data_IF_830969754394
#
_entry.id   IF_830969754394
#
_cell.length_a   1.000
_cell.length_b   1.000
_cell.length_c   1.000
_cell.angle_alpha   90.00
_cell.angle_beta   90.00
_cell.angle_gamma   90.00
#
_symmetry.space_group_name_H-M   'P 1'
#
loop_
_entity.id
_entity.type
_entity.pdbx_description
1 polymer ?
#
# COMPACT_ATOMS: atom_id res chain seq x y z
N UNK A 1 -37.24 25.72 7.27
CA UNK A 1 -36.66 24.72 8.22
C UNK A 1 -36.44 23.55 8.00
N UNK A 2 -35.27 22.24 7.85
CA UNK A 2 -35.41 21.18 7.88
C UNK A 2 -35.38 20.55 8.60
N UNK A 3 -36.50 19.29 9.08
CA UNK A 3 -36.67 18.76 10.07
C UNK A 3 -35.54 17.51 10.45
N UNK A 4 -34.22 18.26 11.43
CA UNK A 4 -33.11 16.80 11.52
C UNK A 4 -34.22 15.68 11.79
N UNK A 5 -34.09 14.80 10.75
CA UNK A 5 -34.38 13.49 11.02
C UNK A 5 -33.39 12.43 12.28
N UNK A 6 -34.36 12.29 13.19
CA UNK A 6 -33.68 11.67 14.32
C UNK A 6 -33.62 10.39 13.64
N UNK A 7 -32.17 10.05 14.40
CA UNK A 7 -31.66 8.55 13.88
C UNK A 7 -31.44 7.46 14.86
N UNK A 8 -32.08 6.82 13.89
CA UNK A 8 -32.49 5.44 14.62
C UNK A 8 -31.41 4.60 15.65
N UNK A 9 -31.23 4.03 16.62
CA UNK A 9 -30.73 3.02 17.22
C UNK A 9 -29.22 2.58 16.44
N UNK A 10 -29.18 1.89 15.68
CA UNK A 10 -28.52 1.16 14.79
C UNK A 10 -27.83 2.58 14.32
N UNK A 11 -28.12 3.74 14.04
CA UNK A 11 -27.39 4.54 13.12
C UNK A 11 -26.84 5.49 14.33
N UNK A 12 -27.40 5.84 15.66
CA UNK A 12 -26.69 6.40 16.38
C UNK A 12 -25.76 5.64 17.10
N UNK A 13 -25.45 4.48 17.12
CA UNK A 13 -24.64 3.16 17.53
C UNK A 13 -23.27 3.64 16.59
N UNK A 14 -23.27 3.57 15.56
CA UNK A 14 -22.82 3.83 14.17
C UNK A 14 -21.53 5.03 13.95
N UNK A 15 -22.74 5.90 14.57
CA UNK A 15 -21.75 7.34 14.59
C UNK A 15 -20.74 7.33 15.49
N UNK A 16 -21.54 6.97 17.27
CA UNK A 16 -20.34 6.46 18.16
C UNK A 16 -19.26 5.79 18.09
N UNK A 17 -19.53 4.88 17.11
CA UNK A 17 -18.51 4.56 16.83
C UNK A 17 -17.21 4.68 15.78
N UNK A 18 -17.61 5.60 14.87
CA UNK A 18 -17.02 6.30 13.97
C UNK A 18 -16.42 7.16 14.40
N UNK A 19 -16.96 8.38 15.94
CA UNK A 19 -16.26 8.97 16.73
C UNK A 19 -14.91 8.57 17.82
N UNK A 20 -15.33 7.42 17.98
CA UNK A 20 -14.16 6.53 19.07
C UNK A 20 -13.39 6.11 17.69
N UNK A 21 -13.22 5.33 16.37
CA UNK A 21 -12.04 5.66 15.56
C UNK A 21 -11.43 6.96 15.05
N UNK A 22 -11.99 7.79 15.08
CA UNK A 22 -11.63 9.12 14.43
C UNK A 22 -10.77 9.44 15.75
N UNK A 23 -11.48 9.44 16.88
CA UNK A 23 -10.30 10.12 18.22
C UNK A 23 -9.08 9.53 18.12
N UNK A 24 -9.12 7.99 17.96
CA UNK A 24 -8.11 7.01 18.18
C UNK A 24 -6.62 7.35 17.16
N UNK A 25 -7.40 7.65 16.06
CA UNK A 25 -6.53 7.60 14.99
C UNK A 25 -5.84 9.11 15.06
N UNK A 26 -6.60 9.98 15.90
CA UNK A 26 -5.72 11.61 16.35
C UNK A 26 -4.89 11.24 16.73
N UNK A 27 -5.09 10.68 18.47
CA UNK A 27 -4.42 10.12 19.05
C UNK A 27 -3.17 9.17 18.78
N UNK A 28 -3.69 8.32 17.82
CA UNK A 28 -1.79 7.45 17.43
C UNK A 28 -1.25 8.43 16.22
N UNK A 29 -1.90 9.53 15.59
CA UNK A 29 -1.27 10.38 14.81
C UNK A 29 0.03 11.26 15.77
N UNK A 30 -0.69 11.95 16.63
CA UNK A 30 -0.47 12.92 17.57
C UNK A 30 1.07 12.62 18.83
N UNK A 31 0.36 11.28 19.24
CA UNK A 31 1.11 11.28 21.01
C UNK A 31 1.67 9.46 20.57
N UNK A 32 0.89 8.77 19.68
CA UNK A 32 1.57 7.27 19.13
C UNK A 32 0.42 6.34 20.05
N UNK A 33 0.84 5.23 19.68
CA UNK A 33 0.20 4.18 20.49
C UNK A 33 0.41 4.08 21.52
N UNK A 34 1.23 4.02 22.50
CA UNK A 34 0.80 4.07 23.73
C UNK A 34 0.14 4.94 24.60
N UNK A 35 -0.33 6.09 24.33
CA UNK A 35 -1.55 6.74 24.59
C UNK A 35 -3.01 6.72 24.07
N UNK A 36 -3.21 5.35 23.53
CA UNK A 36 -4.58 5.29 23.47
C UNK A 36 -4.99 4.13 24.37
N UNK A 37 -5.78 4.93 24.92
CA UNK A 37 -7.01 3.74 25.69
C UNK A 37 -8.48 4.10 25.99
N UNK A 38 -9.33 3.35 26.29
CA UNK A 38 -10.52 3.16 26.54
C UNK A 38 -10.81 5.12 27.24
N UNK A 39 -10.13 5.49 28.04
CA UNK A 39 -9.93 6.43 28.82
C UNK A 39 -9.85 7.82 27.70
N UNK A 40 -8.76 7.45 27.29
CA UNK A 40 -8.63 8.81 26.19
C UNK A 40 -9.15 9.12 25.45
N UNK A 41 -9.07 7.74 24.47
CA UNK A 41 -10.34 7.95 23.08
C UNK A 41 -11.35 8.35 23.75
N UNK A 42 -12.21 7.96 24.93
CA UNK A 42 -13.30 8.19 25.22
C UNK A 42 -13.24 10.06 25.63
N UNK A 43 -12.32 10.25 26.32
CA UNK A 43 -12.43 11.95 26.54
C UNK A 43 -12.39 12.48 24.79
N UNK A 44 -11.48 12.00 24.48
CA UNK A 44 -11.59 12.80 22.71
C UNK A 44 -12.40 12.51 22.17
N UNK A 45 -13.01 11.59 22.22
CA UNK A 45 -14.80 11.67 21.54
C UNK A 45 -15.63 12.42 21.95
N UNK A 46 -15.30 12.71 23.30
CA UNK A 46 -16.30 13.53 23.88
C UNK A 46 -17.33 12.53 24.50
N UNK A 47 -17.29 10.99 24.80
CA UNK A 47 -18.22 9.90 25.05
C UNK A 47 -17.78 9.09 26.16
N UNK A 48 -19.15 8.99 27.35
CA UNK A 48 -18.65 8.05 28.42
C UNK A 48 -17.78 6.83 28.17
N UNK A 49 -16.99 6.92 29.28
CA UNK A 49 -16.16 5.94 29.13
C UNK A 49 -16.53 4.25 29.25
N UNK A 50 -17.97 3.87 29.82
CA UNK A 50 -18.92 2.78 29.94
C UNK A 50 -18.99 2.77 28.24
N UNK A 51 -19.82 3.84 27.07
CA UNK A 51 -19.95 3.43 26.02
C UNK A 51 -19.26 2.95 24.91
N UNK A 52 -17.59 3.09 25.42
CA UNK A 52 -16.60 2.67 24.32
C UNK A 52 -16.71 1.04 24.50
N UNK A 53 -16.94 0.46 25.92
CA UNK A 53 -17.34 -0.98 26.07
C UNK A 53 -18.27 -1.45 25.52
N UNK A 54 -19.10 -0.86 24.44
CA UNK A 54 -20.83 -1.47 23.87
C UNK A 54 -20.30 -1.43 22.64
N UNK A 55 -18.79 -0.69 22.53
CA UNK A 55 -17.99 -0.88 20.61
C UNK A 55 -17.11 -1.65 21.11
N UNK A 56 -16.43 -1.61 21.68
CA UNK A 56 -14.83 -2.58 21.43
C UNK A 56 -14.62 -3.02 23.05
N UNK A 57 -14.34 -4.11 23.00
CA UNK A 57 -14.23 -4.73 24.14
C UNK A 57 -12.90 -4.27 25.07
N UNK A 58 -11.81 -3.81 24.23
CA UNK A 58 -10.61 -3.77 24.85
C UNK A 58 -9.79 -2.71 23.41
N UNK A 59 -8.56 -1.69 23.82
CA UNK A 59 -7.89 -1.23 22.42
C UNK A 59 -7.60 -2.12 22.04
N UNK A 60 -6.84 -2.99 21.95
CA UNK A 60 -6.51 -3.91 20.96
C UNK A 60 -7.93 -4.36 19.78
N UNK A 61 -8.74 -4.09 20.38
CA UNK A 61 -10.08 -4.15 19.47
C UNK A 61 -10.69 -3.50 18.83
N UNK A 62 -10.28 -1.81 19.26
CA UNK A 62 -10.81 -0.75 18.60
C UNK A 62 -9.29 -0.82 17.66
N UNK A 63 -8.35 -1.28 17.79
CA UNK A 63 -6.93 -0.62 17.11
C UNK A 63 -7.49 -2.17 15.87
N UNK A 64 -7.71 -2.75 15.89
CA UNK A 64 -8.03 -3.80 14.72
C UNK A 64 -9.03 -2.97 14.10
N UNK A 65 -10.31 -2.87 14.31
CA UNK A 65 -11.30 -2.58 14.02
C UNK A 65 -10.96 -1.23 12.86
N UNK A 66 -10.05 -0.42 13.31
CA UNK A 66 -9.18 0.86 12.57
C UNK A 66 -8.64 0.43 11.84
N UNK A 67 -7.43 -0.70 11.81
CA UNK A 67 -6.65 -1.15 10.41
C UNK A 67 -7.76 -1.97 9.52
N UNK A 68 -8.57 -2.59 10.08
CA UNK A 68 -9.85 -3.13 9.07
C UNK A 68 -10.61 -1.84 8.00
N UNK A 69 -10.87 -0.91 8.96
CA UNK A 69 -11.29 0.36 8.14
C UNK A 69 -10.25 1.21 7.14
N UNK A 70 -8.93 1.33 7.60
CA UNK A 70 -8.07 2.28 6.88
C UNK A 70 -7.34 1.46 5.63
N UNK A 71 -7.13 -0.39 5.95
CA UNK A 71 -6.51 -0.81 5.04
C UNK A 71 -7.68 -1.71 4.17
N UNK A 72 -9.06 -1.52 4.31
CA UNK A 72 -10.00 -1.81 3.24
C UNK A 72 -9.75 -0.37 2.27
N UNK A 73 -9.98 0.33 2.53
CA UNK A 73 -9.80 1.85 1.94
C UNK A 73 -8.66 1.35 0.60
N UNK A 74 -7.50 1.29 1.12
CA UNK A 74 -6.28 1.19 0.21
C UNK A 74 -6.42 -0.40 -0.33
N UNK A 75 -6.83 -1.25 0.15
CA UNK A 75 -6.90 -2.22 -0.75
C UNK A 75 -7.98 -2.21 -1.85
N UNK A 76 -9.34 -1.47 -1.50
CA UNK A 76 -10.58 -1.26 -2.70
C UNK A 76 -9.25 -0.45 -3.65
N UNK A 77 -8.37 0.72 -3.59
CA UNK A 77 -8.06 1.38 -3.87
C UNK A 77 -6.98 0.98 -5.43
N UNK A 78 -5.99 -0.12 -4.36
CA UNK A 78 -5.23 -1.03 -5.53
C UNK A 78 -6.16 -2.23 -6.10
N UNK A 79 -7.17 -2.46 -5.89
CA UNK A 79 -7.77 -3.15 -6.77
C UNK A 79 -8.40 -2.42 -7.98
N UNK A 80 -9.03 -1.10 -7.47
CA UNK A 80 -9.31 -0.60 -9.15
C UNK A 80 -8.06 0.12 -9.69
N UNK A 81 -7.40 0.44 -9.33
CA UNK A 81 -5.96 0.93 -9.55
C UNK A 81 -5.63 -0.41 -11.15
N UNK A 82 -5.77 -1.71 -10.70
CA UNK A 82 -5.43 -2.87 -11.06
C UNK A 82 -6.94 -2.97 -12.15
N UNK A 83 -7.80 -2.41 -12.06
CA UNK A 83 -9.01 -2.75 -12.96
C UNK A 83 -8.61 -1.78 -14.07
N UNK A 84 -8.19 -0.55 -13.76
CA UNK A 84 -8.17 0.56 -14.70
C UNK A 84 -7.02 0.01 -15.59
N UNK A 85 -5.96 -0.66 -14.91
CA UNK A 85 -5.05 -0.43 -15.81
C UNK A 85 -5.06 -2.04 -16.86
N UNK A 86 -5.82 -2.68 -16.65
CA UNK A 86 -6.45 -3.31 -17.64
C UNK A 86 -7.33 -2.92 -19.00
N UNK A 87 -7.80 -1.74 -18.68
CA UNK A 87 -8.87 -1.17 -19.26
C UNK A 87 -7.98 -0.02 -20.16
N UNK A 88 -6.37 0.24 -20.16
CA UNK A 88 -5.71 0.88 -20.62
C UNK A 88 -5.04 0.65 -21.65
N UNK A 89 -4.98 1.83 -22.41
CA UNK A 89 -5.42 1.71 -23.77
C UNK A 89 -3.52 0.68 -24.41
N UNK A 90 -2.84 0.97 -23.49
CA UNK A 90 -1.04 0.67 -24.02
C UNK A 90 -0.53 -0.19 -22.88
N UNK A 91 0.47 -0.53 -22.62
CA UNK A 91 0.78 -0.82 -21.33
C UNK A 91 1.79 0.32 -20.65
N UNK A 92 2.26 1.38 -20.97
CA UNK A 92 2.67 2.53 -20.58
C UNK A 92 1.88 3.11 -19.66
N UNK A 93 0.12 3.31 -20.06
CA UNK A 93 -0.97 3.81 -19.07
C UNK A 93 -1.22 2.61 -18.17
N UNK A 94 -1.18 1.77 -18.46
CA UNK A 94 -1.00 0.50 -17.44
C UNK A 94 -0.47 0.48 -16.45
N UNK A 95 1.09 0.82 -17.12
CA UNK A 95 1.96 1.32 -15.67
C UNK A 95 1.43 2.21 -14.95
N UNK A 96 1.18 3.55 -15.58
CA UNK A 96 0.79 4.38 -14.99
C UNK A 96 -0.52 4.51 -13.67
N UNK A 97 -1.25 4.29 -14.12
CA UNK A 97 -2.86 4.07 -13.76
C UNK A 97 -2.28 2.93 -12.27
N UNK A 98 -1.20 1.95 -12.35
CA UNK A 98 -0.99 1.35 -11.50
C UNK A 98 -0.53 2.03 -10.51
N UNK A 99 0.47 2.88 -10.17
CA UNK A 99 0.86 3.91 -9.35
C UNK A 99 0.55 5.02 -9.20
N UNK A 100 -0.24 5.66 -9.67
CA UNK A 100 -1.16 7.11 -10.23
C UNK A 100 -2.03 7.08 -8.75
N UNK A 101 -3.26 5.92 -8.87
CA UNK A 101 -4.18 5.81 -8.14
C UNK A 101 -3.20 5.09 -6.65
N UNK A 102 -2.82 4.75 -5.91
CA UNK A 102 -2.17 4.58 -5.21
C UNK A 102 -1.70 6.15 -4.42
N UNK A 103 -0.68 6.74 -5.11
CA UNK A 103 -0.52 7.87 -4.63
C UNK A 103 -1.11 8.54 -4.38
N UNK A 104 -2.20 9.26 -5.36
CA UNK A 104 -3.08 10.10 -5.20
C UNK A 104 -4.14 9.86 -3.60
N UNK A 105 -4.38 8.13 -3.47
CA UNK A 105 -5.10 7.95 -2.01
C UNK A 105 -3.96 8.18 -1.05
N UNK A 106 -2.96 8.21 -0.91
CA UNK A 106 -1.66 8.46 -0.18
C UNK A 106 -1.80 10.08 0.44
N UNK A 107 -1.51 10.77 -0.56
CA UNK A 107 -1.55 12.12 -0.65
C UNK A 107 -3.17 12.43 -0.41
N UNK A 108 -3.91 12.03 -0.07
CA UNK A 108 -5.47 12.65 0.16
C UNK A 108 -5.58 12.11 1.58
N UNK A 109 -4.93 10.86 2.06
CA UNK A 109 -4.81 10.16 3.36
C UNK A 109 -3.44 10.70 4.36
N UNK A 110 -2.82 11.76 4.18
CA UNK A 110 -1.24 11.85 4.94
C UNK A 110 -1.27 11.26 6.37
N UNK A 111 -2.28 11.56 6.93
CA UNK A 111 -1.86 10.87 8.62
C UNK A 111 -2.15 9.36 8.47
N UNK A 112 -3.19 8.95 7.48
CA UNK A 112 -3.06 7.47 8.06
C UNK A 112 -2.42 6.37 7.24
N UNK A 113 -1.29 7.16 5.88
CA UNK A 113 -0.31 6.77 5.61
C UNK A 113 1.31 6.89 6.21
N UNK A 114 1.10 8.02 6.76
CA UNK A 114 2.74 7.95 7.84
C UNK A 114 2.15 7.20 9.01
N UNK A 115 0.78 7.16 9.29
CA UNK A 115 0.28 5.82 10.56
C UNK A 115 0.73 4.44 10.16
N UNK A 116 0.70 4.05 8.93
CA UNK A 116 0.69 2.40 8.57
C UNK A 116 1.93 2.24 8.33
N UNK A 117 2.99 3.31 7.61
CA UNK A 117 4.34 2.91 7.91
C UNK A 117 5.20 2.87 9.42
N UNK A 118 4.86 3.83 9.90
CA UNK A 118 5.35 3.34 11.64
C UNK A 118 4.79 1.78 12.22
N UNK A 119 3.18 1.90 12.19
CA UNK A 119 2.95 1.01 12.52
C UNK A 119 3.20 -0.37 12.09
N UNK A 120 3.48 -0.62 11.12
CA UNK A 120 4.34 -1.48 10.57
C UNK A 120 5.42 -2.21 11.24
N UNK A 121 6.32 -1.46 12.03
CA UNK A 121 7.09 -1.85 13.26
C UNK A 121 6.95 -2.16 14.23
N UNK A 122 5.50 -2.38 14.18
CA UNK A 122 4.99 -2.16 15.95
C UNK A 122 4.32 -4.19 15.98
N UNK A 123 5.85 -5.03 16.30
CA UNK A 123 5.34 -6.18 16.30
C UNK A 123 4.33 -6.79 16.79
N UNK A 124 3.49 -6.41 17.84
CA UNK A 124 2.51 -6.89 18.84
C UNK A 124 1.35 -5.94 18.92
N UNK A 125 1.73 -4.88 17.99
CA UNK A 125 0.15 -4.18 17.75
C UNK A 125 -0.63 -4.58 16.56
N UNK A 126 -2.13 -5.03 16.68
CA UNK A 126 -2.97 -5.28 15.87
C UNK A 126 -2.90 -4.53 14.77
N UNK A 127 -2.64 -3.28 14.71
CA UNK A 127 -2.23 -2.38 13.69
C UNK A 127 -1.36 -2.81 12.65
N UNK A 128 -0.26 -2.75 13.35
CA UNK A 128 1.08 -3.85 12.83
C UNK A 128 0.73 -4.41 11.95
N UNK A 129 0.05 -5.77 12.59
CA UNK A 129 0.03 -6.95 12.21
C UNK A 129 -1.29 -6.72 10.66
N UNK A 130 -1.86 -5.65 10.34
CA UNK A 130 -2.35 -5.29 9.57
C UNK A 130 -1.87 -4.46 8.47
N UNK A 131 -0.71 -3.86 9.09
CA UNK A 131 0.11 -2.75 7.80
C UNK A 131 1.32 -4.04 7.12
N UNK A 132 0.99 -4.75 7.88
CA UNK A 132 2.47 -5.57 6.94
C UNK A 132 1.71 -6.76 5.99
N UNK A 133 0.24 -7.39 6.75
CA UNK A 133 -0.91 -7.93 5.63
C UNK A 133 -0.88 -7.32 4.73
N UNK A 134 -1.32 -5.93 4.45
CA UNK A 134 -1.62 -4.93 3.28
C UNK A 134 -0.53 -5.13 2.54
N UNK A 135 0.83 -4.83 3.04
CA UNK A 135 2.12 -4.49 2.62
C UNK A 135 2.41 -5.92 1.97
N UNK A 136 2.24 -7.32 2.68
CA UNK A 136 2.62 -8.73 1.93
C UNK A 136 1.62 -8.76 1.19
N UNK A 137 0.48 -8.98 1.09
CA UNK A 137 -0.75 -9.03 -0.09
C UNK A 137 -0.25 -8.20 -1.17
N UNK A 138 0.06 -7.17 -1.57
CA UNK A 138 0.61 -5.97 -1.92
C UNK A 138 1.77 -6.76 -2.77
N UNK A 139 2.79 -7.02 -2.07
CA UNK A 139 4.23 -7.59 -2.84
C UNK A 139 3.90 -8.59 -3.67
N UNK A 140 2.82 -10.21 -3.01
CA UNK A 140 2.18 -11.21 -4.04
C UNK A 140 1.59 -10.56 -4.98
N UNK A 141 0.90 -10.11 -5.08
CA UNK A 141 0.09 -9.38 -6.14
C UNK A 141 1.12 -8.98 -7.47
N UNK A 142 2.04 -7.89 -7.19
CA UNK A 142 2.99 -7.28 -7.71
C UNK A 142 4.20 -8.82 -8.67
N UNK A 143 4.46 -10.06 -7.26
CA UNK A 143 4.58 -10.94 -7.96
C UNK A 143 4.28 -11.77 -8.96
N UNK A 144 2.98 -11.81 -8.65
CA UNK A 144 2.12 -12.26 -9.71
C UNK A 144 1.91 -11.64 -11.32
N UNK A 145 1.78 -10.69 -10.97
CA UNK A 145 2.46 -10.27 -12.31
C UNK A 145 3.31 -9.96 -12.93
N UNK A 146 4.69 -10.12 -12.07
CA UNK A 146 5.95 -9.98 -13.03
C UNK A 146 5.66 -11.85 -13.97
N UNK A 147 4.91 -12.61 -12.87
CA UNK A 147 5.20 -13.93 -13.40
C UNK A 147 4.52 -13.51 -14.52
N UNK A 148 2.96 -13.47 -15.01
CA UNK A 148 2.39 -13.28 -15.83
C UNK A 148 2.93 -12.51 -16.86
N UNK A 149 3.77 -11.96 -16.77
CA UNK A 149 4.27 -10.71 -17.78
C UNK A 149 5.73 -11.41 -18.42
N UNK A 150 5.85 -12.97 -17.81
CA UNK A 150 7.02 -14.20 -18.19
C UNK A 150 8.46 -13.96 -17.52
N UNK A 151 8.21 -13.43 -16.03
CA UNK A 151 9.35 -13.40 -15.48
C UNK A 151 9.68 -14.88 -14.91
N UNK A 152 10.61 -15.61 -15.21
CA UNK A 152 10.82 -17.38 -14.66
C UNK A 152 10.69 -17.15 -13.04
N UNK A 153 10.20 -18.36 -12.46
CA UNK A 153 9.80 -18.34 -11.39
C UNK A 153 10.02 -20.42 -10.86
N UNK A 154 10.91 -20.78 -11.32
CA UNK A 154 10.70 -22.17 -11.57
C UNK A 154 12.17 -22.56 -10.61
N UNK A 155 13.07 -21.60 -10.17
CA UNK A 155 13.98 -21.78 -9.05
C UNK A 155 13.89 -21.17 -7.77
N UNK A 156 14.31 -21.77 -6.82
CA UNK A 156 14.14 -20.67 -5.23
C UNK A 156 14.52 -19.21 -5.59
N UNK A 157 16.14 -19.66 -6.74
CA UNK A 157 16.80 -17.87 -6.76
C UNK A 157 15.85 -17.13 -7.54
N UNK A 158 14.72 -17.74 -8.56
CA UNK A 158 14.42 -16.61 -9.69
C UNK A 158 13.11 -16.52 -8.62
N UNK A 159 12.44 -17.25 -7.88
CA UNK A 159 11.16 -16.90 -6.70
C UNK A 159 11.50 -15.65 -6.04
N UNK A 160 13.37 -15.87 -5.38
CA UNK A 160 13.84 -14.59 -4.94
C UNK A 160 14.04 -13.67 -4.94
N UNK A 161 14.60 -13.52 -6.40
CA UNK A 161 14.72 -12.45 -7.18
C UNK A 161 12.99 -11.50 -7.10
N UNK A 162 12.14 -11.84 -7.77
CA UNK A 162 10.93 -11.86 -7.99
C UNK A 162 10.11 -10.68 -6.16
N UNK A 163 10.76 -11.64 -5.50
CA UNK A 163 10.66 -10.69 -4.04
C UNK A 163 11.48 -9.31 -4.12
N UNK A 164 12.47 -9.38 -4.40
CA UNK A 164 13.30 -8.33 -3.56
C UNK A 164 12.89 -7.27 -4.92
N UNK A 165 12.39 -7.45 -6.08
CA UNK A 165 11.85 -6.42 -7.11
C UNK A 165 10.47 -6.14 -6.58
N UNK A 166 9.85 -6.88 -6.12
CA UNK A 166 8.40 -6.57 -5.13
C UNK A 166 8.73 -5.43 -3.83
N UNK A 167 9.78 -6.09 -3.34
CA UNK A 167 10.26 -5.06 -2.06
C UNK A 167 10.76 -4.12 -2.37
N UNK A 168 11.51 -3.76 -3.88
CA UNK A 168 12.17 -2.46 -4.22
C UNK A 168 11.05 -1.70 -4.33
N UNK A 169 9.61 -2.27 -5.56
CA UNK A 169 9.01 -1.18 -5.68
C UNK A 169 7.75 -1.00 -4.91
N UNK A 170 7.80 -1.51 -3.71
CA UNK A 170 6.76 -0.84 -2.34
C UNK A 170 7.60 0.09 -2.14
N UNK A 171 8.86 0.43 -1.08
CA UNK A 171 9.81 0.80 -0.91
C UNK A 171 10.02 2.05 -1.44
N UNK A 172 10.44 2.11 -2.74
CA UNK A 172 10.20 3.23 -3.75
C UNK A 172 9.47 4.39 -3.76
N UNK A 173 7.92 3.69 -4.39
CA UNK A 173 6.60 3.98 -4.00
C UNK A 173 6.04 4.67 -2.78
N UNK A 174 6.68 4.19 -1.39
CA UNK A 174 6.51 4.74 0.08
C UNK A 174 7.40 5.67 -0.10
N UNK A 175 8.32 5.31 -0.37
CA UNK A 175 9.74 6.26 -0.74
C UNK A 175 9.22 7.97 -0.99
N UNK A 176 8.67 7.66 -2.19
CA UNK A 176 8.48 9.03 -3.38
C UNK A 176 7.00 9.41 -2.65
N UNK A 177 6.19 8.67 -2.01
CA UNK A 177 5.07 9.37 -1.76
C UNK A 177 5.24 10.05 -0.33
N UNK A 178 6.01 9.82 0.88
CA UNK A 178 6.53 10.46 1.83
C UNK A 178 7.58 11.50 1.14
N UNK A 179 8.04 11.61 0.02
CA UNK A 179 8.54 12.73 -0.37
C UNK A 179 7.58 13.62 -0.77
N UNK A 180 6.63 13.29 -1.48
CA UNK A 180 5.19 13.99 -2.13
C UNK A 180 4.90 15.12 -0.80
N UNK A 181 4.41 14.20 0.32
CA UNK A 181 3.64 14.59 1.43
C UNK A 181 4.75 15.65 2.51
N UNK A 182 5.83 15.89 2.09
CA UNK A 182 6.94 16.47 2.65
C UNK A 182 7.41 17.68 1.96
N UNK A 183 6.63 17.29 0.69
CA UNK A 183 6.57 19.30 -0.32
C UNK A 183 8.17 18.38 -1.05
N UNK A 184 8.63 17.70 -0.86
CA UNK A 184 10.15 17.50 -1.48
C UNK A 184 9.99 17.09 -3.39
N UNK A 185 8.74 16.22 -3.50
CA UNK A 185 8.50 15.94 -5.05
C UNK A 185 7.04 17.11 -4.96
N UNK A 186 6.56 18.02 -5.51
CA UNK A 186 5.32 18.65 -5.55
C UNK A 186 3.86 17.84 -6.87
N UNK A 187 4.95 17.16 -7.26
CA UNK A 187 4.04 16.75 -8.74
C UNK A 187 4.04 15.58 -8.36
N UNK A 188 2.37 14.54 -8.36
CA UNK A 188 2.17 13.34 -8.76
C UNK A 188 2.45 12.46 -9.77
N UNK A 189 2.64 13.42 -11.25
CA UNK A 189 2.45 12.56 -12.20
C UNK A 189 4.17 12.84 -12.41
N UNK A 190 5.56 13.32 -12.21
CA UNK A 190 6.32 13.15 -12.04
C UNK A 190 7.02 12.27 -11.33
N UNK A 191 6.46 11.58 -10.15
CA UNK A 191 6.57 10.37 -9.28
C UNK A 191 6.06 9.36 -10.29
N UNK A 192 4.70 9.56 -10.62
CA UNK A 192 4.39 8.35 -11.55
C UNK A 192 5.44 8.10 -12.90
N UNK A 193 6.00 9.02 -13.86
CA UNK A 193 6.74 8.71 -14.72
C UNK A 193 8.38 8.11 -14.19
N UNK A 194 8.98 8.78 -13.29
CA UNK A 194 9.89 8.00 -12.59
C UNK A 194 9.68 6.48 -11.98
N UNK A 195 8.51 6.31 -11.68
CA UNK A 195 8.10 4.85 -11.06
C UNK A 195 7.88 4.06 -12.34
N UNK A 196 7.15 4.55 -13.46
CA UNK A 196 7.36 4.27 -14.73
C UNK A 196 8.73 3.88 -15.12
N UNK A 197 9.59 4.35 -15.19
CA UNK A 197 10.90 4.41 -15.94
C UNK A 197 11.65 3.47 -14.86
N UNK A 198 11.74 3.52 -13.38
CA UNK A 198 12.09 2.17 -12.80
C UNK A 198 11.85 0.92 -13.02
N UNK A 199 10.46 0.33 -13.49
CA UNK A 199 10.44 -0.65 -13.69
C UNK A 199 10.53 -1.13 -15.33
N UNK A 200 11.05 -0.35 -15.95
CA UNK A 200 11.89 -0.65 -17.36
C UNK A 200 13.22 -1.42 -17.16
N UNK A 201 13.93 -1.13 -16.38
CA UNK A 201 15.31 -1.62 -16.27
C UNK A 201 14.97 -3.19 -16.05
N UNK A 202 13.98 -4.01 -15.07
CA UNK A 202 13.94 -4.98 -14.84
C UNK A 202 13.33 -6.07 -16.13
N UNK A 203 12.68 -5.25 -16.98
CA UNK A 203 12.38 -5.56 -18.17
C UNK A 203 13.36 -5.93 -19.71
N UNK A 204 14.04 -4.43 -19.91
CA UNK A 204 15.28 -4.64 -20.12
C UNK A 204 16.48 -5.84 -19.93
N UNK A 205 16.65 -6.11 -18.65
CA UNK A 205 17.44 -6.85 -18.56
C UNK A 205 17.16 -8.53 -18.33
N UNK A 206 15.62 -8.75 -18.64
CA UNK A 206 14.79 -9.87 -19.03
C UNK A 206 15.46 -10.38 -20.58
N UNK A 207 15.29 -9.31 -21.63
CA UNK A 207 15.42 -9.17 -22.76
C UNK A 207 16.62 -9.04 -23.44
N UNK A 208 17.30 -8.89 -22.61
CA UNK A 208 19.56 -9.30 -22.29
C UNK A 208 19.48 -11.00 -22.26
N UNK A 209 18.85 -11.20 -21.21
CA UNK A 209 19.08 -12.67 -21.15
C UNK A 209 18.27 -13.54 -21.69
N UNK A 210 17.14 -13.34 -22.29
CA UNK A 210 17.03 -13.82 -23.68
C UNK A 210 16.80 -14.29 -24.88
N UNK A 211 18.07 -13.27 -25.15
CA UNK A 211 18.62 -13.40 -26.56
C UNK A 211 20.00 -14.77 -26.39
N UNK A 212 19.62 -15.76 -27.53
CA UNK A 212 20.43 -16.52 -27.28
C UNK A 212 22.36 -15.79 -27.86
N UNK A 213 22.77 -16.16 -27.42
CA UNK A 213 24.26 -16.11 -27.38
C UNK A 213 24.25 -16.39 -29.61
N UNK A 214 24.00 -15.72 -30.18
CA UNK A 214 23.70 -16.11 -31.58
C UNK A 214 25.55 -15.44 -31.86
N UNK A 215 26.19 -16.16 -32.33
CA UNK A 215 27.43 -15.71 -33.12
C UNK A 215 28.86 -15.37 -32.66
N UNK A 216 28.81 -16.90 -32.27
CA UNK A 216 30.47 -17.38 -31.65
C UNK A 216 31.24 -18.10 -32.86
N UNK A 217 30.82 -18.29 -33.81
CA UNK A 217 31.40 -19.54 -34.67
C UNK A 217 31.93 -18.91 -35.88
N UNK A 218 32.55 -17.86 -36.06
CA UNK A 218 33.35 -17.84 -36.65
C UNK A 218 34.32 -18.87 -37.35
N UNK A 219 34.09 -19.54 -38.30
CA UNK A 219 35.67 -20.55 -38.79
C UNK A 219 37.16 -19.88 -39.37
N UNK A 220 37.46 -20.08 -37.97
CA UNK A 220 38.93 -20.21 -38.39
C UNK A 220 39.31 -21.09 -39.29
N UNK A 221 38.93 -20.59 -40.60
CA UNK A 221 39.63 -21.33 -41.69
C UNK A 221 41.11 -21.44 -41.96
N UNK A 222 42.03 -22.63 -41.25
CA UNK A 222 43.47 -22.37 -41.85
C UNK A 222 43.47 -23.23 -43.12
N UNK A 223 43.18 -22.47 -43.79
CA UNK A 223 44.14 -23.38 -45.34
C UNK A 223 45.85 -23.14 -45.34
N UNK A 224 46.32 -24.18 -45.13
CA UNK A 224 47.97 -24.29 -45.25
C UNK A 224 48.21 -23.76 -46.96
N UNK A 225 48.89 -22.74 -47.38
CA UNK A 225 49.55 -23.58 -48.54
C UNK A 225 50.97 -22.98 -47.68
#
# INVERSE_FOLDING_TARGET
>A
MALARRLTRKEAKEVTRRRLLRAALEILHDEGETDVSASTVSRAAGIAQPSFYEHFRNKDDLLRALGDELFAVMRQALSEARRRALEAPNDEERLREQFRRPLELMAANPAWFRLSLRARHLKSSPLGHSSRELTGNTKYDIVEELVERGYPQESPAESRRLQMIADGYVALTEALALGHLNGRYPDIEEIVDTLVMFTRGPREYRRSRQRPEAAGSENFDRSTD
#
